data_IF_734183152238
#
_entry.id   IF_734183152238
#
_cell.length_a   1.000
_cell.length_b   1.000
_cell.length_c   1.000
_cell.angle_alpha   90.00
_cell.angle_beta   90.00
_cell.angle_gamma   90.00
#
_symmetry.space_group_name_H-M   'P 1'
#
loop_
_entity.id
_entity.type
_entity.pdbx_description
1 polymer ?
#
# COMPACT_ATOMS: atom_id res chain seq x y z
N UNK A 1 23.68 -22.45 15.15
CA UNK A 1 23.67 -22.21 14.06
C UNK A 1 24.89 -20.35 14.67
N UNK A 2 26.22 -20.42 13.97
CA UNK A 2 26.65 -19.25 14.09
C UNK A 2 25.92 -17.97 13.76
N UNK A 3 25.89 -17.35 15.21
CA UNK A 3 25.02 -16.15 15.42
C UNK A 3 24.96 -14.89 14.42
N UNK A 4 26.44 -15.01 13.35
CA UNK A 4 26.20 -14.45 12.15
C UNK A 4 25.07 -14.37 11.52
N UNK A 5 24.57 -15.72 10.79
CA UNK A 5 23.50 -15.83 9.98
C UNK A 5 21.99 -15.62 10.67
N UNK A 6 22.01 -15.68 12.03
CA UNK A 6 20.42 -15.65 12.35
C UNK A 6 19.46 -14.52 11.38
N UNK A 7 19.98 -13.12 11.59
CA UNK A 7 19.29 -12.17 10.93
C UNK A 7 18.95 -12.65 9.37
N UNK A 8 19.74 -12.95 8.57
CA UNK A 8 19.58 -13.72 7.10
C UNK A 8 18.32 -15.08 7.50
N UNK A 9 18.71 -15.75 8.01
CA UNK A 9 17.36 -16.90 8.28
C UNK A 9 15.90 -16.40 9.00
N UNK A 10 16.06 -15.25 9.76
CA UNK A 10 15.16 -14.91 10.20
C UNK A 10 14.05 -13.77 8.75
N UNK A 11 15.54 -13.34 8.12
CA UNK A 11 14.05 -12.45 6.97
C UNK A 11 14.01 -13.78 5.90
N UNK A 12 14.26 -15.05 5.77
CA UNK A 12 13.84 -16.14 4.53
C UNK A 12 12.27 -16.80 5.49
N UNK A 13 12.39 -17.01 6.89
CA UNK A 13 11.86 -17.64 7.13
C UNK A 13 10.60 -16.07 7.27
N UNK A 14 10.59 -14.69 7.41
CA UNK A 14 9.46 -13.80 7.56
C UNK A 14 8.38 -14.49 5.45
N UNK A 15 9.70 -14.03 4.78
CA UNK A 15 9.61 -14.64 3.66
C UNK A 15 8.60 -15.85 3.06
N UNK A 16 9.20 -16.82 3.62
CA UNK A 16 8.34 -17.78 3.40
C UNK A 16 7.12 -17.85 4.45
N UNK A 17 6.84 -17.09 5.46
CA UNK A 17 5.72 -16.87 6.01
C UNK A 17 4.69 -16.09 5.19
N UNK A 18 5.38 -15.12 4.72
CA UNK A 18 4.79 -14.14 3.56
C UNK A 18 4.06 -14.62 2.56
N UNK A 19 4.81 -15.45 1.85
CA UNK A 19 4.16 -16.19 0.79
C UNK A 19 3.53 -16.98 0.94
N UNK A 20 3.34 -17.57 1.89
CA UNK A 20 2.42 -19.23 2.36
C UNK A 20 1.05 -18.31 2.53
N UNK A 21 1.01 -17.17 3.25
CA UNK A 21 -0.27 -16.26 3.64
C UNK A 21 -0.46 -15.53 2.49
N UNK A 22 0.31 -15.35 1.54
CA UNK A 22 -0.31 -14.55 0.41
C UNK A 22 -0.83 -15.84 -0.82
N UNK A 23 -0.21 -17.34 -0.78
CA UNK A 23 -0.76 -18.07 -1.39
C UNK A 23 -2.04 -18.27 -1.13
N UNK A 24 -2.26 -18.53 0.47
CA UNK A 24 -3.79 -18.98 1.05
C UNK A 24 -4.72 -18.02 1.21
N UNK A 25 -4.16 -16.91 0.73
CA UNK A 25 -5.41 -15.68 0.64
C UNK A 25 -6.26 -15.90 -0.07
N UNK A 26 -7.76 -15.74 0.05
CA UNK A 26 -8.69 -16.07 -0.18
C UNK A 26 -9.34 -14.63 -1.71
N UNK A 27 -9.92 -15.21 -2.76
CA UNK A 27 -10.56 -14.36 -3.10
C UNK A 27 -11.58 -13.69 -2.48
N UNK A 28 -11.15 -12.15 -2.69
CA UNK A 28 -12.40 -11.38 -2.17
C UNK A 28 -12.22 -10.45 -2.82
N UNK A 29 -14.23 -9.15 -2.67
CA UNK A 29 -14.09 -7.89 -3.56
C UNK A 29 -14.07 -8.03 -4.71
N UNK A 30 -13.43 -7.43 -5.49
CA UNK A 30 -12.79 -7.01 -6.87
C UNK A 30 -12.38 -8.34 -7.31
N UNK A 31 -11.50 -8.95 -6.21
CA UNK A 31 -10.98 -10.16 -6.79
C UNK A 31 -11.94 -11.67 -7.81
N UNK A 32 -13.30 -11.16 -7.26
CA UNK A 32 -14.39 -11.95 -8.55
C UNK A 32 -14.62 -11.90 -9.49
N UNK A 33 -13.79 -10.57 -9.83
CA UNK A 33 -14.20 -10.27 -11.61
C UNK A 33 -13.06 -10.86 -12.53
N UNK A 34 -11.83 -11.53 -11.51
CA UNK A 34 -10.65 -12.45 -12.11
C UNK A 34 -10.80 -13.75 -11.93
N UNK A 35 -12.52 -14.24 -11.50
CA UNK A 35 -12.35 -15.26 -11.62
C UNK A 35 -12.42 -16.37 -13.03
N UNK A 36 -12.95 -15.75 -14.19
CA UNK A 36 -12.76 -15.68 -15.58
C UNK A 36 -11.71 -15.51 -16.23
N UNK A 37 -11.12 -17.27 -16.30
CA UNK A 37 -9.31 -17.32 -16.45
C UNK A 37 -9.06 -17.19 -18.38
N UNK A 38 -10.16 -17.61 -18.43
CA UNK A 38 -10.91 -17.57 -20.44
C UNK A 38 -9.58 -16.32 -21.17
N UNK A 39 -9.84 -14.98 -20.86
CA UNK A 39 -9.47 -13.98 -21.59
C UNK A 39 -7.82 -13.39 -21.54
N UNK A 40 -6.96 -14.35 -21.03
CA UNK A 40 -5.49 -14.05 -21.31
C UNK A 40 -5.24 -14.30 -23.05
N UNK A 41 -5.47 -13.64 -23.36
CA UNK A 41 -4.77 -12.56 -24.42
C UNK A 41 -4.55 -11.36 -24.05
N UNK A 42 -5.68 -10.47 -23.41
CA UNK A 42 -6.17 -9.18 -24.08
C UNK A 42 -5.79 -8.19 -23.25
N UNK A 43 -4.75 -8.42 -22.49
CA UNK A 43 -4.30 -7.41 -21.54
C UNK A 43 -4.43 -5.82 -21.18
N UNK A 44 -3.90 -5.55 -22.76
CA UNK A 44 -3.62 -3.92 -23.17
C UNK A 44 -4.90 -3.67 -23.36
N UNK A 45 -6.01 -4.34 -24.27
CA UNK A 45 -7.16 -3.60 -24.66
C UNK A 45 -8.33 -3.95 -23.17
N UNK A 46 -7.50 -4.67 -21.93
CA UNK A 46 -8.38 -4.48 -20.89
C UNK A 46 -8.43 -3.61 -20.00
N UNK A 47 -6.77 -2.88 -20.15
CA UNK A 47 -6.45 -1.48 -19.56
C UNK A 47 -7.03 -0.88 -20.52
N UNK A 48 -7.29 -0.74 -21.63
CA UNK A 48 -7.64 0.31 -22.58
C UNK A 48 -9.03 0.82 -22.12
N UNK A 49 -10.04 -0.64 -22.19
CA UNK A 49 -11.42 -0.71 -21.80
C UNK A 49 -11.34 0.07 -19.88
N UNK A 50 -10.33 -0.10 -19.14
CA UNK A 50 -10.20 0.24 -17.43
C UNK A 50 -9.80 1.65 -17.71
N UNK A 51 -8.79 2.26 -18.67
CA UNK A 51 -8.42 3.18 -18.85
C UNK A 51 -9.49 4.51 -19.14
N UNK A 52 -10.69 4.02 -20.17
CA UNK A 52 -11.60 5.02 -20.38
C UNK A 52 -12.86 4.58 -19.51
N UNK A 53 -13.16 3.74 -18.89
CA UNK A 53 -14.73 3.46 -18.36
C UNK A 53 -14.06 2.93 -16.82
N UNK A 54 -13.44 2.13 -16.72
CA UNK A 54 -13.31 1.64 -15.26
C UNK A 54 -12.44 2.33 -14.05
N UNK A 55 -11.20 2.27 -14.36
CA UNK A 55 -10.02 2.52 -13.36
C UNK A 55 -8.68 2.88 -14.18
N UNK A 56 -8.38 3.87 -14.54
CA UNK A 56 -7.18 4.25 -15.30
C UNK A 56 -5.93 4.27 -15.07
N UNK A 57 -5.59 3.78 -13.51
CA UNK A 57 -4.78 3.76 -12.68
C UNK A 57 -3.67 2.87 -13.14
N UNK A 58 -2.63 2.90 -13.45
CA UNK A 58 -2.13 1.72 -14.31
C UNK A 58 -1.80 1.08 -13.49
N UNK A 59 -1.74 0.62 -11.84
CA UNK A 59 -1.54 -0.86 -11.41
C UNK A 59 -2.69 -1.46 -11.60
N UNK A 60 -3.76 -1.14 -12.61
CA UNK A 60 -5.14 -1.75 -13.01
C UNK A 60 -4.48 -2.58 -14.27
N UNK A 61 -3.39 -2.19 -14.97
CA UNK A 61 -2.71 -3.03 -15.62
C UNK A 61 -2.16 -4.35 -15.09
N UNK A 62 -1.51 -3.73 -14.05
CA UNK A 62 -0.64 -5.53 -13.14
C UNK A 62 -1.78 -6.02 -12.44
N UNK A 63 -3.00 -5.39 -11.88
CA UNK A 63 -3.82 -5.85 -11.45
C UNK A 63 -4.20 -7.35 -12.57
N UNK A 64 -4.76 -6.86 -13.72
CA UNK A 64 -5.18 -7.49 -14.77
C UNK A 64 -4.61 -8.65 -15.07
N UNK A 65 -3.16 -9.09 -15.27
CA UNK A 65 -2.33 -9.88 -15.03
C UNK A 65 -2.21 -10.84 -13.62
N UNK A 66 -2.43 -9.86 -12.75
CA UNK A 66 -1.40 -11.02 -11.62
C UNK A 66 -2.68 -11.74 -10.77
N UNK A 67 -3.99 -10.81 -10.66
CA UNK A 67 -5.13 -11.40 -10.37
C UNK A 67 -5.65 -12.75 -10.65
N UNK A 68 -4.92 -12.76 -12.26
CA UNK A 68 -5.60 -14.65 -12.93
C UNK A 68 -4.81 -15.66 -12.43
N UNK A 69 -3.51 -15.32 -12.07
CA UNK A 69 -1.95 -16.61 -11.88
C UNK A 69 -1.85 -16.44 -10.17
N UNK A 70 -2.52 -17.33 -9.14
CA UNK A 70 -1.77 -17.44 -7.76
C UNK A 70 -0.68 -17.41 -7.73
N UNK A 71 0.99 -17.89 -8.99
CA UNK A 71 1.72 -17.75 -9.16
C UNK A 71 2.45 -16.43 -9.46
N UNK A 72 1.45 -15.61 -10.18
CA UNK A 72 1.83 -14.23 -10.77
C UNK A 72 1.73 -13.27 -9.47
N UNK A 73 0.87 -13.98 -8.63
CA UNK A 73 -0.04 -13.24 -7.20
C UNK A 73 1.25 -13.30 -6.66
N UNK A 74 1.73 -14.43 -5.94
CA UNK A 74 3.07 -14.72 -5.13
C UNK A 74 4.26 -14.38 -5.71
N UNK A 75 4.54 -14.71 -6.66
CA UNK A 75 6.19 -13.61 -7.42
C UNK A 75 5.84 -12.10 -6.79
N UNK A 76 4.65 -11.70 -7.88
CA UNK A 76 4.64 -10.49 -7.54
C UNK A 76 4.68 -9.46 -6.48
N UNK A 77 3.87 -10.14 -5.21
CA UNK A 77 2.88 -9.98 -3.70
C UNK A 77 4.90 -9.78 -2.73
N UNK A 78 6.04 -10.75 -3.43
CA UNK A 78 6.99 -11.02 -2.92
C UNK A 78 7.96 -9.71 -3.39
N UNK A 79 7.86 -9.59 -4.15
CA UNK A 79 8.90 -8.54 -4.58
C UNK A 79 8.28 -7.11 -4.61
N UNK A 80 6.59 -7.17 -4.09
CA UNK A 80 6.25 -5.18 -3.84
C UNK A 80 6.47 -5.60 -2.10
N UNK A 81 6.61 -7.05 -1.51
CA UNK A 81 6.54 -6.59 -0.21
C UNK A 81 8.48 -6.13 0.50
N UNK A 82 9.27 -6.99 -0.28
CA UNK A 82 10.19 -6.39 -0.53
C UNK A 82 10.98 -4.76 -0.44
N UNK A 83 10.48 -4.87 -1.81
CA UNK A 83 10.59 -3.79 -2.55
C UNK A 83 9.70 -2.24 -1.40
N UNK A 84 9.30 -2.46 -1.13
CA UNK A 84 8.32 -1.60 -0.22
C UNK A 84 9.46 -1.62 1.00
N UNK A 85 9.78 -2.34 1.57
CA UNK A 85 10.16 -2.50 2.64
C UNK A 85 12.13 -1.68 2.54
N UNK A 86 11.90 -1.65 1.32
CA UNK A 86 13.28 -1.44 1.08
C UNK A 86 13.85 -0.06 0.55
N UNK A 87 12.29 0.23 0.12
CA UNK A 87 12.16 2.01 0.13
C UNK A 87 12.03 2.48 1.31
N UNK A 88 11.52 1.71 1.87
CA UNK A 88 11.02 2.50 3.52
C UNK A 88 12.23 2.23 3.92
N UNK A 89 13.02 1.62 4.33
CA UNK A 89 14.86 1.29 4.51
C UNK A 89 15.47 2.50 4.09
N UNK A 90 15.56 2.51 2.97
CA UNK A 90 15.98 3.90 2.18
C UNK A 90 15.71 5.65 3.04
N UNK A 91 14.82 5.73 3.01
CA UNK A 91 13.76 6.95 3.16
C UNK A 91 14.08 6.72 4.89
N UNK A 92 14.07 5.63 5.80
CA UNK A 92 14.49 5.60 7.31
C UNK A 92 16.10 6.15 7.59
N UNK A 93 16.93 4.88 6.69
CA UNK A 93 18.54 5.26 6.76
C UNK A 93 19.39 5.97 6.24
N UNK A 94 18.40 6.32 5.15
CA UNK A 94 19.26 7.41 4.06
C UNK A 94 20.11 7.01 3.02
N UNK A 95 19.87 5.62 2.90
CA UNK A 95 20.99 4.52 1.83
C UNK A 95 20.13 3.05 1.94
N UNK A 96 20.01 2.53 0.61
CA UNK A 96 19.62 1.01 1.00
C UNK A 96 20.13 0.24 1.66
N UNK A 97 19.37 -0.72 2.11
CA UNK A 97 20.35 -1.73 2.85
C UNK A 97 21.14 -3.01 2.68
N UNK A 98 22.67 -2.91 3.02
CA UNK A 98 23.08 -3.75 2.49
C UNK A 98 22.76 -5.04 3.07
N UNK A 99 21.87 -6.32 2.63
CA UNK A 99 21.56 -7.31 3.42
C UNK A 99 22.87 -8.60 4.05
N UNK A 100 23.87 -8.46 3.55
CA UNK A 100 25.14 -9.39 3.46
C UNK A 100 25.55 -8.63 5.19
N UNK A 101 25.66 -7.56 5.50
CA UNK A 101 26.22 -6.56 6.62
C UNK A 101 25.05 -7.07 7.75
N UNK A 102 25.19 -7.91 8.63
CA UNK A 102 24.52 -8.67 10.37
C UNK A 102 23.34 -7.32 10.70
N UNK A 103 24.18 -6.07 10.49
CA UNK A 103 22.94 -4.82 11.83
C UNK A 103 22.29 -3.83 10.02
N UNK A 104 22.45 -4.09 9.40
CA UNK A 104 21.31 -3.72 8.13
C UNK A 104 20.59 -4.70 8.72
N UNK A 105 20.56 -5.90 7.83
CA UNK A 105 19.82 -7.47 7.79
C UNK A 105 18.79 -7.15 9.57
N UNK A 106 19.45 -6.47 10.80
CA UNK A 106 18.58 -6.59 11.87
C UNK A 106 17.75 -5.00 11.85
N UNK A 107 18.43 -3.85 11.09
CA UNK A 107 17.64 -3.05 10.57
C UNK A 107 16.45 -2.98 9.77
N UNK A 108 17.00 -3.75 9.60
CA UNK A 108 15.60 -4.27 8.41
C UNK A 108 14.31 -4.59 9.03
N UNK A 109 15.10 -5.74 9.71
CA UNK A 109 13.72 -6.91 10.29
C UNK A 109 13.27 -5.88 11.15
N UNK A 110 13.72 -5.08 12.09
CA UNK A 110 13.40 -4.43 13.27
C UNK A 110 12.24 -3.08 12.58
N UNK A 111 12.57 -2.39 11.22
CA UNK A 111 12.17 -1.70 10.29
C UNK A 111 10.30 -2.42 9.86
N UNK A 112 10.82 -3.71 9.46
CA UNK A 112 9.62 -4.62 9.01
C UNK A 112 9.04 -4.91 10.43
N UNK A 113 9.26 -5.08 11.43
CA UNK A 113 8.46 -5.42 13.02
C UNK A 113 7.52 -4.24 13.12
N UNK A 114 8.22 -2.60 12.71
CA UNK A 114 7.68 -1.64 13.46
C UNK A 114 6.32 -1.29 12.42
N UNK A 115 6.81 -1.37 10.96
CA UNK A 115 5.61 -1.60 10.48
C UNK A 115 4.28 -2.10 9.98
N UNK A 116 4.63 -3.70 10.48
CA UNK A 116 3.31 -4.42 10.46
C UNK A 116 3.04 -4.09 11.64
N UNK A 117 3.53 -4.00 12.85
CA UNK A 117 2.59 -3.47 14.43
C UNK A 117 1.94 -2.42 14.14
N UNK A 118 2.39 -1.11 13.45
CA UNK A 118 1.72 0.34 13.03
C UNK A 118 0.70 0.22 11.86
N UNK A 119 1.09 -0.74 11.54
CA UNK A 119 -0.78 -0.70 10.31
C UNK A 119 -1.23 -1.85 10.72
N UNK A 120 -2.85 -1.29 10.68
CA UNK A 120 -3.72 -2.26 10.99
C UNK A 120 -4.72 -3.18 10.09
N UNK A 121 -4.13 -2.55 8.59
CA UNK A 121 -4.58 -3.04 7.43
C UNK A 121 -3.63 -3.89 6.27
N UNK A 122 -2.88 -4.64 7.03
CA UNK A 122 -1.97 -5.04 6.43
C UNK A 122 -2.15 -6.28 5.27
N UNK A 123 -2.96 -6.95 5.36
CA UNK A 123 -3.55 -7.72 4.05
C UNK A 123 -3.82 -7.11 3.62
N UNK A 124 -4.85 -6.17 3.24
CA UNK A 124 -5.43 -5.46 2.62
C UNK A 124 -4.21 -4.77 1.43
N UNK A 125 -2.70 -3.99 2.04
CA UNK A 125 -1.66 -3.62 1.63
C UNK A 125 -1.39 -5.28 0.79
N UNK A 126 -0.92 -6.01 1.07
CA UNK A 126 0.41 -6.96 0.43
C UNK A 126 -0.74 -8.24 0.08
N UNK A 127 -1.55 -9.09 0.49
CA UNK A 127 -2.40 -10.27 -0.12
C UNK A 127 -3.88 -9.65 -1.14
N UNK A 128 -4.22 -8.59 -0.80
CA UNK A 128 -5.38 -7.76 -1.64
C UNK A 128 -5.34 -7.70 -3.26
N UNK A 129 -4.90 -7.97 -4.11
CA UNK A 129 -4.07 -7.97 -5.04
C UNK A 129 -5.03 -6.62 -5.73
N UNK A 130 -5.67 -6.24 -5.81
CA UNK A 130 -6.38 -4.55 -6.13
C UNK A 130 -5.85 -3.73 -5.54
N UNK A 131 -5.46 -3.81 -4.29
CA UNK A 131 -4.73 -3.01 -3.39
C UNK A 131 -3.31 -2.92 -3.65
N UNK A 132 -2.87 -4.05 -3.59
CA UNK A 132 -1.31 -3.82 -3.17
C UNK A 132 -0.84 -3.75 -5.00
N UNK A 133 -1.51 -3.81 -6.12
CA UNK A 133 -1.18 -2.88 -7.60
C UNK A 133 -1.74 -1.41 -7.53
N UNK A 134 -2.71 -1.63 -7.25
CA UNK A 134 -3.14 -0.04 -7.49
C UNK A 134 -2.62 1.19 -6.36
N UNK A 135 -2.11 0.53 -5.21
CA UNK A 135 -1.76 1.24 -4.37
C UNK A 135 -0.42 1.05 -3.67
N UNK A 136 -0.21 -0.07 -3.43
CA UNK A 136 1.15 -0.58 -2.65
C UNK A 136 2.33 -0.94 -3.72
N UNK A 137 1.78 -0.68 -4.81
CA UNK A 137 3.36 -1.27 -6.10
C UNK A 137 3.53 0.28 -6.41
N UNK A 138 2.54 1.69 -6.52
CA UNK A 138 2.83 2.79 -6.26
C UNK A 138 3.65 3.36 -5.50
N UNK A 139 3.19 3.18 -4.58
CA UNK A 139 4.05 3.69 -3.48
C UNK A 139 5.16 3.55 -3.42
N UNK A 140 5.83 2.24 -3.62
CA UNK A 140 6.92 1.80 -3.95
C UNK A 140 7.86 2.71 -4.63
N UNK A 141 7.44 2.89 -5.98
CA UNK A 141 7.79 4.50 -6.49
C UNK A 141 8.01 5.86 -6.15
N UNK A 142 6.07 6.14 -5.02
CA UNK A 142 6.59 7.59 -4.31
C UNK A 142 7.89 7.25 -3.15
N UNK A 143 7.84 6.32 -2.86
CA UNK A 143 9.13 6.14 -1.69
C UNK A 143 10.16 6.43 -2.09
N UNK A 144 10.58 5.77 -3.88
CA UNK A 144 12.37 5.98 -4.41
C UNK A 144 12.07 7.57 -4.64
N UNK A 145 11.09 7.85 -5.19
CA UNK A 145 11.09 9.37 -6.11
C UNK A 145 11.43 10.45 -4.60
N UNK A 146 10.63 10.19 -3.31
CA UNK A 146 10.84 11.08 -2.30
C UNK A 146 12.41 10.73 -1.67
N UNK A 147 12.45 9.43 -1.44
CA UNK A 147 14.57 9.39 -1.23
C UNK A 147 15.24 10.09 -2.29
N UNK A 148 14.89 10.29 -3.60
CA UNK A 148 15.48 11.12 -4.61
C UNK A 148 15.93 12.25 -4.15
N UNK A 149 14.53 12.91 -3.96
CA UNK A 149 14.12 14.09 -4.03
C UNK A 149 14.97 15.07 -2.82
N UNK A 150 14.56 13.79 -1.58
CA UNK A 150 15.05 14.44 -0.15
C UNK A 150 16.48 14.43 -0.59
N UNK A 151 17.51 13.54 -0.83
CA UNK A 151 18.96 13.41 -1.48
C UNK A 151 19.27 14.82 -1.76
N UNK A 152 18.52 14.84 -3.12
CA UNK A 152 19.01 15.72 -3.99
C UNK A 152 19.35 17.19 -3.34
N UNK A 153 17.75 17.63 -2.89
CA UNK A 153 17.39 18.94 -2.43
C UNK A 153 17.55 19.29 -1.24
N UNK A 154 17.50 18.23 0.28
CA UNK A 154 17.77 18.57 1.65
C UNK A 154 19.81 18.32 1.84
N UNK A 155 20.12 16.93 1.61
CA UNK A 155 21.14 16.27 1.50
C UNK A 155 22.52 16.90 0.46
N UNK A 156 21.99 17.73 -0.24
CA UNK A 156 22.71 17.97 -1.21
C UNK A 156 23.68 16.82 -2.20
N UNK A 157 22.80 15.90 -2.60
CA UNK A 157 23.55 14.70 -2.82
C UNK A 157 23.06 14.12 -4.15
N UNK A 158 23.39 13.87 -5.43
CA UNK A 158 22.90 13.86 -6.48
C UNK A 158 23.22 12.52 -6.67
N UNK A 159 21.69 11.64 -6.42
CA UNK A 159 21.94 9.78 -6.21
C UNK A 159 21.54 9.62 -7.85
N UNK A 160 21.28 9.97 -8.98
CA UNK A 160 20.67 9.98 -9.75
C UNK A 160 22.35 9.14 -10.93
N UNK A 161 21.95 8.76 -11.87
CA UNK A 161 22.79 7.89 -12.95
C UNK A 161 23.24 8.64 -13.67
N UNK A 162 24.87 8.90 -14.12
CA UNK A 162 25.02 10.06 -15.34
C UNK A 162 24.85 9.34 -16.48
N UNK A 163 24.18 8.39 -16.84
CA UNK A 163 23.63 7.58 -17.99
C UNK A 163 22.77 8.05 -18.76
N UNK A 164 22.92 8.74 -19.94
CA UNK A 164 21.68 8.84 -20.58
C UNK A 164 20.47 7.88 -20.98
N UNK A 165 20.94 6.97 -20.85
CA UNK A 165 19.75 5.40 -21.07
C UNK A 165 19.24 5.30 -19.89
N UNK A 166 19.90 5.37 -18.81
CA UNK A 166 19.46 5.06 -17.08
C UNK A 166 18.32 6.37 -17.23
N UNK A 167 18.90 7.41 -17.12
CA UNK A 167 18.09 8.91 -17.15
C UNK A 167 16.61 8.27 -18.22
N UNK A 168 16.60 7.81 -19.45
CA UNK A 168 15.27 7.74 -20.23
C UNK A 168 14.47 6.53 -19.41
N UNK A 169 14.89 5.88 -18.92
CA UNK A 169 14.69 4.24 -18.14
C UNK A 169 13.81 4.89 -16.76
N UNK A 170 14.84 6.23 -16.49
CA UNK A 170 13.94 6.65 -14.71
C UNK A 170 12.72 7.55 -15.31
N UNK A 171 12.52 8.13 -16.63
CA UNK A 171 11.53 8.89 -16.92
C UNK A 171 10.26 7.75 -17.31
N UNK A 172 11.15 6.78 -17.71
CA UNK A 172 9.54 5.90 -17.85
C UNK A 172 8.88 5.39 -16.80
N UNK A 173 10.20 4.98 -15.42
CA UNK A 173 9.58 4.95 -14.56
C UNK A 173 9.13 6.07 -13.89
N UNK A 174 9.19 7.84 -13.71
CA UNK A 174 8.59 8.40 -13.67
C UNK A 174 7.92 8.57 -14.05
N UNK A 175 6.94 8.47 -15.07
CA UNK A 175 5.55 8.93 -15.63
C UNK A 175 4.82 7.68 -15.26
N UNK A 176 4.99 6.34 -14.86
CA UNK A 176 4.51 5.01 -14.35
C UNK A 176 4.21 5.91 -12.88
N UNK A 177 5.10 6.44 -12.42
CA UNK A 177 4.77 6.63 -11.11
C UNK A 177 3.43 8.12 -10.72
N UNK A 178 3.51 9.04 -11.68
CA UNK A 178 2.49 10.05 -12.00
C UNK A 178 1.15 9.57 -12.76
N UNK A 179 1.13 7.99 -12.95
CA UNK A 179 0.07 7.28 -13.41
C UNK A 179 -0.68 6.50 -12.15
N UNK A 180 0.13 6.47 -10.93
CA UNK A 180 0.27 5.35 -9.75
C UNK A 180 -1.55 5.72 -9.01
N UNK A 181 -1.42 7.32 -8.62
CA UNK A 181 -2.90 7.69 -8.12
C UNK A 181 -3.36 9.06 -8.18
N UNK A 182 -4.17 9.55 -8.19
CA UNK A 182 -4.58 10.85 -8.22
C UNK A 182 -4.85 11.77 -7.30
N UNK A 183 -4.12 11.52 -6.09
CA UNK A 183 -3.79 12.44 -4.65
C UNK A 183 -2.50 12.30 -4.64
N UNK A 184 -1.45 11.03 -4.70
CA UNK A 184 -0.28 11.19 -4.16
C UNK A 184 0.84 11.98 -4.66
N UNK A 185 0.74 11.92 -6.50
CA UNK A 185 1.28 12.99 -7.35
C UNK A 185 1.56 14.26 -7.19
N UNK A 186 0.65 14.91 -7.19
CA UNK A 186 0.57 16.52 -6.97
C UNK A 186 1.24 16.87 -5.49
N UNK A 187 1.36 16.19 -4.58
CA UNK A 187 1.74 15.99 -3.45
C UNK A 187 3.34 16.32 -3.39
N UNK A 188 3.14 14.82 -3.98
CA UNK A 188 4.95 14.83 -4.73
C UNK A 188 5.95 16.30 -5.21
N UNK A 189 4.62 16.35 -6.71
CA UNK A 189 5.34 17.53 -7.43
C UNK A 189 5.79 18.92 -6.66
N UNK A 190 4.58 19.15 -5.49
CA UNK A 190 4.68 20.19 -4.93
C UNK A 190 5.70 20.48 -4.14
N UNK A 191 5.95 19.21 -3.51
CA UNK A 191 7.36 18.75 -2.78
C UNK A 191 8.55 19.40 -3.44
N UNK A 192 8.64 18.93 -4.50
CA UNK A 192 9.80 19.06 -4.92
C UNK A 192 9.52 20.48 -6.22
N UNK A 193 8.92 20.85 -6.03
CA UNK A 193 8.95 22.24 -6.40
C UNK A 193 8.86 23.61 -5.76
N UNK A 194 8.66 23.20 -4.54
CA UNK A 194 8.93 23.96 -3.13
C UNK A 194 10.22 23.99 -3.03
N UNK A 195 11.12 22.56 -3.01
CA UNK A 195 12.35 22.32 -3.22
C UNK A 195 13.14 22.75 -3.77
N UNK A 196 13.01 22.85 -5.06
CA UNK A 196 13.49 23.69 -6.32
C UNK A 196 13.42 24.84 -6.32
N UNK A 197 11.94 25.84 -5.92
CA UNK A 197 12.39 26.94 -6.15
C UNK A 197 13.45 27.44 -4.38
N UNK A 198 13.31 26.87 -3.51
CA UNK A 198 14.16 26.68 -2.46
C UNK A 198 15.81 27.08 -2.63
N UNK A 199 16.04 25.76 -3.87
CA UNK A 199 17.16 25.58 -4.39
C UNK A 199 17.92 26.46 -4.80
N UNK A 200 17.36 26.87 -6.28
CA UNK A 200 17.13 28.47 -7.47
C UNK A 200 17.60 29.42 -5.93
N UNK A 201 16.74 29.96 -5.30
CA UNK A 201 17.01 31.21 -4.28
C UNK A 201 18.52 30.90 -3.33
N UNK A 202 18.97 29.70 -3.08
CA UNK A 202 19.83 29.89 -2.07
C UNK A 202 21.36 29.58 -2.93
N UNK A 203 21.61 29.27 -4.54
CA UNK A 203 22.60 28.59 -4.85
C UNK A 203 22.46 29.20 -6.43
N UNK A 204 21.48 30.36 -6.37
CA UNK A 204 21.21 31.01 -7.84
C UNK A 204 21.49 30.20 -8.89
N UNK A 205 21.21 28.53 -9.09
CA UNK A 205 21.48 28.24 -10.32
C UNK A 205 20.15 27.00 -10.34
N UNK A 206 19.41 26.69 -11.47
CA UNK A 206 18.71 25.39 -11.46
C UNK A 206 18.88 24.21 -11.22
N UNK A 207 18.39 23.68 -10.64
CA UNK A 207 18.26 22.05 -10.21
C UNK A 207 19.00 21.18 -11.62
N UNK A 208 19.65 20.04 -11.14
CA UNK A 208 20.03 19.48 -12.21
C UNK A 208 19.43 18.86 -13.51
N UNK A 209 19.35 19.02 -14.47
CA UNK A 209 18.53 18.65 -15.49
C UNK A 209 17.55 17.27 -15.26
N UNK A 210 18.46 16.50 -14.82
CA UNK A 210 17.62 14.77 -14.71
C UNK A 210 16.97 15.18 -13.74
N UNK A 211 17.49 16.33 -12.10
CA UNK A 211 15.93 16.05 -11.43
C UNK A 211 14.77 17.04 -12.09
N UNK A 212 14.76 17.69 -12.97
CA UNK A 212 14.29 18.39 -13.75
C UNK A 212 12.99 17.62 -14.94
N UNK A 213 14.22 16.60 -15.24
CA UNK A 213 13.24 15.94 -16.21
C UNK A 213 12.13 14.16 -15.82
N UNK A 214 13.19 13.83 -14.55
CA UNK A 214 11.98 12.96 -13.82
C UNK A 214 10.50 13.73 -13.12
N UNK A 215 11.28 15.15 -12.87
CA UNK A 215 9.41 15.68 -11.98
C UNK A 215 8.65 16.15 -13.19
N UNK A 216 8.70 16.88 -14.98
CA UNK A 216 8.22 16.85 -15.90
C UNK A 216 7.84 15.79 -15.93
N UNK A 217 8.57 14.19 -15.77
CA UNK A 217 8.01 13.22 -16.45
C UNK A 217 6.57 12.55 -15.45
N UNK A 218 6.81 12.85 -14.08
CA UNK A 218 5.71 12.29 -12.92
C UNK A 218 4.44 13.16 -13.27
N UNK A 219 4.53 14.42 -13.61
CA UNK A 219 3.67 15.57 -13.80
C UNK A 219 2.73 14.96 -15.20
N UNK A 220 3.63 14.45 -16.21
CA UNK A 220 3.02 14.27 -17.35
C UNK A 220 2.09 12.82 -17.40
N UNK A 221 2.70 12.23 -16.50
CA UNK A 221 1.88 10.72 -15.98
C UNK A 221 0.54 11.37 -15.39
N UNK A 222 0.99 12.03 -13.96
CA UNK A 222 -0.02 12.62 -13.18
C UNK A 222 -1.29 13.07 -14.41
N UNK A 223 -0.78 14.12 -15.50
CA UNK A 223 -2.10 15.03 -15.95
C UNK A 223 -2.55 13.40 -17.03
N UNK A 224 -1.61 12.68 -17.24
CA UNK A 224 -2.71 11.24 -18.41
C UNK A 224 -3.50 10.68 -17.11
N UNK A 225 -3.18 10.58 -15.78
CA UNK A 225 -4.30 9.55 -15.26
C UNK A 225 -5.48 10.72 -14.90
N UNK A 226 -5.08 11.97 -14.42
CA UNK A 226 -6.31 13.16 -14.29
C UNK A 226 -7.08 13.28 -14.94
N UNK A 227 -6.47 13.53 -16.33
CA UNK A 227 -7.66 13.74 -17.50
C UNK A 227 -8.24 12.65 -17.81
N UNK A 228 -7.47 11.21 -18.01
CA UNK A 228 -8.41 10.19 -17.97
C UNK A 228 -9.89 10.13 -18.07
N UNK A 229 -10.51 9.42 -19.36
CA UNK A 229 -11.92 9.92 -19.65
C UNK A 229 -12.68 8.85 -18.36
N UNK A 230 -12.38 7.40 -17.80
CA UNK A 230 -12.99 6.88 -16.85
C UNK A 230 -13.24 7.82 -15.11
N UNK A 231 -12.80 8.48 -15.26
CA UNK A 231 -12.87 9.82 -14.30
C UNK A 231 -13.65 10.19 -13.97
N UNK A 232 -14.82 10.83 -15.46
CA UNK A 232 -15.83 11.48 -15.20
C UNK A 232 -16.72 10.76 -15.60
N UNK A 233 -16.57 9.07 -15.45
CA UNK A 233 -17.73 8.12 -15.65
C UNK A 233 -18.03 8.03 -14.05
N UNK A 234 -16.81 7.81 -13.23
CA UNK A 234 -17.10 7.36 -12.03
C UNK A 234 -17.68 8.64 -11.32
N UNK A 235 -17.12 10.28 -11.50
CA UNK A 235 -17.63 11.26 -11.03
C UNK A 235 -19.41 11.21 -11.05
N UNK A 236 -19.65 10.57 -12.26
CA UNK A 236 -21.30 10.98 -12.53
C UNK A 236 -21.88 9.83 -12.14
N UNK A 237 -21.28 8.44 -12.27
CA UNK A 237 -22.17 7.82 -11.12
C UNK A 237 -21.91 7.99 -9.49
N UNK A 238 -21.19 8.52 -9.01
CA UNK A 238 -20.81 9.49 -7.43
C UNK A 238 -22.00 10.60 -7.92
N UNK A 239 -22.69 10.70 -8.28
CA UNK A 239 -23.59 11.84 -8.76
C UNK A 239 -22.98 13.20 -8.67
N UNK A 240 -21.77 12.95 -8.73
CA UNK A 240 -20.86 14.17 -8.37
C UNK A 240 -20.49 14.92 -9.36
N UNK A 241 -20.49 16.37 -9.56
CA UNK A 241 -19.43 17.18 -11.22
C UNK A 241 -17.97 16.67 -10.66
N UNK A 242 -17.91 16.19 -12.16
CA UNK A 242 -16.00 16.23 -12.28
C UNK A 242 -15.50 17.73 -11.95
N UNK A 243 -14.87 18.05 -11.01
CA UNK A 243 -14.00 19.15 -10.64
C UNK A 243 -14.96 19.88 -9.82
N UNK A 244 -15.92 20.00 -9.28
CA UNK A 244 -16.62 20.58 -8.25
C UNK A 244 -16.39 20.44 -7.03
N UNK A 245 -16.48 21.50 -6.08
CA UNK A 245 -15.65 21.97 -4.36
C UNK A 245 -17.15 21.86 -3.74
N UNK A 246 -17.34 21.25 -2.83
CA UNK A 246 -18.14 21.79 -2.00
C UNK A 246 -17.34 21.73 -0.58
N UNK A 247 -17.53 22.38 0.29
CA UNK A 247 -17.19 22.93 1.65
C UNK A 247 -17.79 22.08 2.37
N UNK A 248 -18.77 21.44 2.08
CA UNK A 248 -19.79 20.49 3.43
C UNK A 248 -19.18 19.19 2.98
N UNK A 249 -19.14 18.92 2.12
CA UNK A 249 -18.56 17.28 1.31
C UNK A 249 -17.53 17.15 2.19
N UNK A 250 -16.15 18.44 1.91
CA UNK A 250 -15.27 18.52 1.84
C UNK A 250 -14.52 18.25 3.55
N UNK A 251 -16.22 19.25 4.21
CA UNK A 251 -15.49 19.04 5.93
C UNK A 251 -16.01 17.72 6.44
N UNK A 252 -16.64 17.28 5.51
CA UNK A 252 -17.37 16.25 6.40
C UNK A 252 -16.62 14.58 6.05
N UNK A 253 -15.70 14.92 4.67
CA UNK A 253 -14.84 13.58 4.47
C UNK A 253 -13.66 13.91 5.22
N UNK A 254 -12.74 14.86 5.59
CA UNK A 254 -11.70 15.45 6.63
C UNK A 254 -12.19 14.87 7.67
N UNK A 255 -13.23 14.53 8.49
CA UNK A 255 -13.84 14.77 10.00
C UNK A 255 -13.76 13.15 9.96
N UNK A 256 -14.42 12.53 8.66
CA UNK A 256 -14.39 10.91 8.55
C UNK A 256 -13.24 10.50 8.31
N UNK A 257 -12.00 11.37 7.81
CA UNK A 257 -10.42 10.31 8.15
C UNK A 257 -10.15 10.50 9.37
N UNK A 258 -10.42 11.59 10.33
CA UNK A 258 -10.25 11.55 11.69
C UNK A 258 -10.58 10.45 12.27
N UNK A 259 -11.98 10.07 11.52
CA UNK A 259 -12.87 8.72 12.20
C UNK A 259 -11.99 7.54 12.25
N UNK A 260 -11.59 7.38 10.51
CA UNK A 260 -10.46 6.19 10.17
C UNK A 260 -9.53 6.15 10.93
N UNK A 261 -8.49 7.13 11.19
CA UNK A 261 -7.49 7.08 11.90
C UNK A 261 -7.55 6.95 13.45
N UNK A 262 -8.91 6.98 13.82
CA UNK A 262 -9.11 6.78 14.62
C UNK A 262 -9.33 4.82 15.29
N UNK A 263 -9.98 4.67 14.09
CA UNK A 263 -10.91 3.29 14.25
C UNK A 263 -9.81 2.25 14.07
N UNK A 264 -9.05 2.45 12.52
CA UNK A 264 -7.96 1.95 12.29
C UNK A 264 -6.64 1.85 12.51
N UNK A 265 -5.81 2.57 13.12
CA UNK A 265 -5.10 3.45 13.56
C UNK A 265 -4.55 3.99 14.45
N UNK A 266 -5.25 3.60 15.55
CA UNK A 266 -5.46 4.19 16.95
C UNK A 266 -3.62 3.98 17.50
N UNK A 267 -3.18 3.17 17.40
CA UNK A 267 -1.72 2.87 17.64
C UNK A 267 -0.62 3.48 17.21
N UNK A 268 -0.63 3.73 16.07
CA UNK A 268 -0.32 5.12 15.10
C UNK A 268 -0.51 6.06 15.98
N UNK A 269 -1.66 6.54 15.81
CA UNK A 269 -1.73 7.77 16.17
C UNK A 269 -0.84 8.36 17.96
N UNK A 270 -1.08 6.72 18.88
CA UNK A 270 -0.14 7.39 19.86
C UNK A 270 1.09 7.28 20.04
N UNK A 271 1.52 6.83 19.10
CA UNK A 271 3.14 6.47 19.02
C UNK A 271 3.77 7.60 18.09
N UNK A 272 2.88 8.23 17.08
CA UNK A 272 2.95 10.25 16.61
C UNK A 272 3.05 10.67 18.11
N UNK A 273 2.21 10.53 18.60
CA UNK A 273 2.28 11.45 20.23
C UNK A 273 3.65 11.58 20.81
N UNK A 274 3.83 10.42 21.48
CA UNK A 274 5.16 9.30 21.66
C UNK A 274 6.09 10.16 20.63
N UNK A 275 6.01 10.18 19.64
CA UNK A 275 7.50 10.64 18.67
C UNK A 275 7.61 12.14 18.97
N UNK A 276 6.55 12.86 18.65
CA UNK A 276 6.30 14.45 19.28
C UNK A 276 7.00 14.53 20.16
N UNK A 277 6.91 13.91 21.44
CA UNK A 277 7.82 14.07 22.63
C UNK A 277 9.35 13.44 22.34
N UNK A 278 9.48 12.85 21.34
CA UNK A 278 10.71 12.32 21.31
C UNK A 278 11.61 13.59 20.51
N UNK A 279 10.63 13.96 19.82
CA UNK A 279 10.96 15.53 18.47
C UNK A 279 11.58 16.49 19.47
N UNK A 280 10.73 17.05 20.60
CA UNK A 280 11.23 18.03 21.11
C UNK A 280 12.15 17.46 22.39
N UNK A 281 12.61 16.20 22.92
CA UNK A 281 13.61 15.76 23.73
C UNK A 281 15.13 15.84 22.40
N UNK A 282 15.05 15.12 20.94
CA UNK A 282 16.09 15.66 20.22
C UNK A 282 16.44 16.80 20.10
N UNK A 283 15.75 17.89 20.19
CA UNK A 283 15.97 19.02 19.34
C UNK A 283 16.27 20.00 20.82
N UNK A 284 15.90 19.91 21.99
CA UNK A 284 16.42 20.19 23.10
C UNK A 284 18.17 19.70 23.78
N UNK A 285 18.05 18.66 23.19
CA UNK A 285 19.90 17.87 23.35
C UNK A 285 20.56 18.40 21.92
N UNK A 286 19.88 18.99 20.85
CA UNK A 286 20.39 19.32 19.88
C UNK A 286 21.30 18.63 19.04
N UNK A 287 20.67 17.19 19.13
CA UNK A 287 21.28 15.64 18.46
C UNK A 287 20.71 16.03 17.15
N UNK A 288 19.91 16.82 16.98
CA UNK A 288 19.09 16.80 14.88
C UNK A 288 20.27 17.95 14.83
N UNK A 289 20.83 18.16 13.04
CA UNK A 289 21.26 18.76 12.60
C UNK A 289 20.17 19.87 11.59
N UNK A 290 20.78 20.49 10.70
CA UNK A 290 19.59 21.19 10.04
C UNK A 290 18.79 20.50 8.79
N UNK A 291 19.74 19.89 8.75
CA UNK A 291 18.75 18.37 7.49
C UNK A 291 18.06 17.68 8.11
N UNK A 292 18.45 17.26 8.87
CA UNK A 292 17.20 16.22 9.64
C UNK A 292 16.10 17.33 10.39
N UNK A 293 16.22 18.21 10.61
CA UNK A 293 15.22 19.15 11.10
C UNK A 293 14.14 19.49 9.66
N UNK A 294 14.38 19.80 8.48
CA UNK A 294 14.18 20.23 7.89
C UNK A 294 13.36 18.61 6.57
N UNK A 295 14.16 17.65 7.08
CA UNK A 295 13.74 16.40 6.88
C UNK A 295 11.88 15.69 7.91
N UNK A 296 12.81 16.19 9.05
CA UNK A 296 11.49 15.46 9.75
C UNK A 296 9.88 16.70 9.56
N UNK A 297 10.33 18.02 9.25
CA UNK A 297 9.09 18.94 8.92
C UNK A 297 8.56 18.14 7.35
N UNK A 298 9.63 18.25 6.62
CA UNK A 298 9.09 17.37 5.37
C UNK A 298 8.18 16.72 5.51
N UNK A 299 8.20 15.52 6.20
CA UNK A 299 7.41 14.06 6.79
C UNK A 299 6.21 14.59 7.02
N UNK A 300 5.89 15.36 8.11
CA UNK A 300 5.07 15.96 8.42
C UNK A 300 4.01 16.91 7.36
N UNK A 301 4.66 18.18 6.87
CA UNK A 301 3.89 18.58 5.66
C UNK A 301 3.69 17.48 4.72
N UNK A 302 4.00 16.59 4.56
CA UNK A 302 3.55 15.45 3.19
C UNK A 302 2.51 14.59 4.22
N UNK A 303 2.69 14.26 5.05
CA UNK A 303 1.31 13.67 5.83
C UNK A 303 0.28 14.47 5.90
N UNK A 304 0.09 15.72 6.73
CA UNK A 304 -1.04 16.69 6.43
C UNK A 304 -1.56 16.78 4.94
N UNK A 305 -0.26 17.27 3.55
CA UNK A 305 -0.95 17.59 2.63
C UNK A 305 -1.79 16.58 2.03
N UNK A 306 -1.39 15.29 2.75
CA UNK A 306 -2.46 14.06 2.13
C UNK A 306 -3.51 13.94 2.30
N UNK A 307 -4.12 14.20 3.69
CA UNK A 307 -5.05 14.30 4.33
C UNK A 307 -5.83 15.72 4.19
N UNK A 308 -5.17 16.60 3.37
CA UNK A 308 -5.75 17.62 3.13
C UNK A 308 -6.17 17.36 1.27
N UNK A 309 -5.57 16.79 0.57
CA UNK A 309 -5.83 16.60 -0.54
C UNK A 309 -6.84 15.31 -0.62
N UNK A 310 -6.72 14.23 0.07
CA UNK A 310 -7.45 13.27 0.11
C UNK A 310 -9.02 13.55 0.61
N UNK A 311 -9.32 14.70 1.30
CA UNK A 311 -10.48 15.32 1.97
C UNK A 311 -11.26 15.83 0.99
N UNK A 312 -10.90 16.37 -0.26
CA UNK A 312 -11.57 16.62 -1.53
C UNK A 312 -11.84 15.34 -2.45
N UNK A 313 -11.35 14.02 -1.75
CA UNK A 313 -11.83 12.73 -2.50
C UNK A 313 -13.48 12.05 -3.00
N UNK A 314 -14.26 12.13 -3.53
CA UNK A 314 -15.45 11.77 -3.58
C UNK A 314 -16.01 10.34 -2.53
N UNK A 315 -14.78 9.53 -2.74
CA UNK A 315 -15.28 8.33 -2.26
C UNK A 315 -13.98 7.92 -1.02
N UNK A 316 -14.16 7.97 0.58
CA UNK A 316 -13.00 7.39 1.84
C UNK A 316 -13.14 6.01 1.49
N UNK A 317 -11.79 5.58 1.68
CA UNK A 317 -11.34 4.14 2.13
C UNK A 317 -9.80 4.24 2.93
N UNK A 318 -9.87 3.02 3.46
CA UNK A 318 -8.50 3.25 4.26
C UNK A 318 -6.88 3.11 3.25
N UNK A 319 -6.88 3.03 1.94
CA UNK A 319 -6.47 2.79 0.90
C UNK A 319 -6.05 4.20 0.69
N UNK A 320 -6.74 5.45 1.02
CA UNK A 320 -6.36 6.89 1.15
C UNK A 320 -5.67 7.16 1.56
N UNK A 321 -5.55 7.06 2.46
CA UNK A 321 -4.63 7.41 3.93
C UNK A 321 -3.32 6.51 3.76
N UNK A 322 -3.00 5.97 3.05
CA UNK A 322 -1.92 4.72 3.41
C UNK A 322 -0.78 6.03 2.89
N UNK A 323 -0.88 7.07 1.69
CA UNK A 323 0.52 7.45 1.82
C UNK A 323 0.70 8.50 2.92
N UNK A 324 -0.35 8.99 3.47
CA UNK A 324 -0.41 9.77 5.04
C UNK A 324 0.15 8.79 6.42
N UNK A 325 -0.27 7.82 6.12
CA UNK A 325 -0.13 6.45 7.41
C UNK A 325 1.47 6.34 7.26
N UNK A 326 2.06 5.86 6.10
CA UNK A 326 3.52 5.58 5.52
C UNK A 326 4.77 6.88 5.75
N UNK A 327 4.23 8.26 5.49
CA UNK A 327 5.18 9.13 5.98
C UNK A 327 5.16 9.31 7.36
N UNK A 328 3.83 8.85 8.31
CA UNK A 328 4.44 8.86 9.86
C UNK A 328 4.71 8.11 10.36
N UNK A 329 5.48 6.89 9.50
CA UNK A 329 5.57 5.51 10.42
C UNK A 329 7.22 6.10 9.90
N UNK A 330 7.57 6.56 8.50
CA UNK A 330 8.73 6.61 8.50
C UNK A 330 9.35 8.27 9.30
N UNK A 331 8.58 8.68 9.64
CA UNK A 331 9.05 9.97 10.87
C UNK A 331 9.05 9.44 12.13
N UNK A 332 8.04 8.42 12.57
CA UNK A 332 8.24 7.29 13.69
C UNK A 332 9.63 7.06 13.82
N UNK A 333 9.86 5.93 12.82
CA UNK A 333 11.41 5.30 12.57
C UNK A 333 12.35 5.66 13.02
N UNK A 334 12.60 7.35 12.29
CA UNK A 334 13.53 8.23 11.86
C UNK A 334 13.82 8.75 13.20
N UNK A 335 12.68 9.01 14.02
CA UNK A 335 12.75 9.95 15.29
C UNK A 335 13.37 8.89 16.73
N UNK A 336 12.94 7.54 16.16
CA UNK A 336 13.14 6.69 17.06
C UNK A 336 14.60 6.05 17.00
N UNK A 337 15.49 5.67 15.75
CA UNK A 337 16.56 5.47 15.45
C UNK A 337 17.32 6.62 16.18
N UNK A 338 16.96 7.89 15.83
CA UNK A 338 17.98 8.77 16.90
C UNK A 338 18.16 8.59 18.48
N UNK A 339 16.88 8.60 18.64
CA UNK A 339 16.23 8.01 20.79
C UNK A 339 17.29 7.18 20.15
N UNK A 340 17.34 6.06 20.10
CA UNK A 340 18.22 4.91 20.62
C UNK A 340 19.44 4.92 20.54
N UNK A 341 19.84 6.13 19.55
CA UNK A 341 21.46 6.56 19.79
C UNK A 341 21.82 7.51 20.56
N UNK A 342 20.87 8.14 21.12
CA UNK A 342 20.99 9.16 22.30
C UNK A 342 21.59 8.72 23.56
N UNK A 343 20.09 7.53 24.00
CA UNK A 343 20.26 6.75 25.26
C UNK A 343 20.59 5.60 25.19
N UNK A 344 21.13 5.17 24.57
CA UNK A 344 22.06 4.27 24.17
C UNK A 344 21.57 2.44 24.91
N UNK A 345 20.44 2.09 23.95
CA UNK A 345 19.26 1.63 24.38
C UNK A 345 20.12 -0.13 23.67
N UNK A 346 19.42 -0.52 24.83
CA UNK A 346 19.87 -2.36 24.34
C UNK A 346 19.34 -2.87 23.31
N UNK A 347 19.94 -2.36 22.17
CA UNK A 347 19.51 -3.28 21.05
C UNK A 347 19.28 -4.38 20.88
N UNK A 348 19.73 -5.61 21.88
CA UNK A 348 19.30 -6.77 21.86
C UNK A 348 18.03 -6.84 21.84
N UNK A 349 17.17 -5.70 23.24
CA UNK A 349 15.65 -5.99 23.22
C UNK A 349 14.97 -5.84 21.91
N UNK A 350 15.30 -4.87 21.33
CA UNK A 350 14.70 -4.33 20.00
C UNK A 350 14.57 -5.76 19.03
N UNK A 351 15.76 -6.12 18.66
CA UNK A 351 16.35 -7.14 17.93
C UNK A 351 15.37 -8.90 18.12
N UNK A 352 15.36 -9.34 20.10
CA UNK A 352 14.36 -10.21 20.52
C UNK A 352 13.01 -9.55 19.73
N UNK A 353 12.60 -8.40 20.36
CA UNK A 353 11.05 -8.24 20.35
C UNK A 353 10.78 -8.21 18.96
N UNK A 354 11.67 -7.56 18.09
CA UNK A 354 11.21 -7.50 16.64
C UNK A 354 11.31 -9.40 16.13
N UNK A 355 11.85 -9.91 16.03
CA UNK A 355 12.02 -11.48 15.90
C UNK A 355 10.80 -12.26 16.17
N UNK A 356 10.42 -12.00 17.88
CA UNK A 356 9.25 -12.97 18.10
C UNK A 356 8.38 -12.20 17.48
N UNK A 357 7.74 -10.74 17.45
CA UNK A 357 6.74 -10.59 16.61
C UNK A 357 6.51 -11.00 15.21
N UNK A 358 7.24 -10.82 14.60
CA UNK A 358 7.20 -11.45 13.07
C UNK A 358 7.12 -12.72 13.11
N UNK A 359 7.76 -13.55 13.81
CA UNK A 359 7.41 -14.75 14.06
C UNK A 359 6.23 -15.26 14.04
N UNK A 360 5.26 -14.92 15.16
CA UNK A 360 4.20 -15.22 16.13
C UNK A 360 3.20 -14.31 14.66
N UNK A 361 3.27 -13.40 14.09
CA UNK A 361 2.70 -12.68 13.06
C UNK A 361 2.38 -13.48 11.64
N UNK A 362 3.92 -13.76 11.04
CA UNK A 362 3.75 -14.90 10.33
C UNK A 362 2.85 -16.46 10.30
N UNK A 363 3.78 -16.73 11.54
CA UNK A 363 3.23 -17.58 11.75
C UNK A 363 1.12 -17.91 12.17
N UNK A 364 0.63 -16.71 12.54
CA UNK A 364 -0.74 -16.47 12.58
C UNK A 364 -1.41 -16.06 11.20
N UNK A 365 -0.73 -15.32 10.35
CA UNK A 365 -1.08 -14.37 9.49
C UNK A 365 -1.37 -16.43 8.19
N UNK A 366 -0.28 -16.92 8.36
CA UNK A 366 -0.47 -17.90 7.81
C UNK A 366 -1.92 -18.96 8.03
N UNK A 367 -2.19 -19.36 9.33
CA UNK A 367 -3.06 -20.03 10.14
C UNK A 367 -4.50 -19.37 9.39
N UNK A 368 -4.86 -18.38 9.60
CA UNK A 368 -5.89 -17.55 9.42
C UNK A 368 -5.89 -17.26 7.57
N UNK A 369 -5.41 -17.29 7.09
CA UNK A 369 -5.40 -17.25 5.69
C UNK A 369 -5.45 -18.28 4.71
N UNK A 370 -4.97 -19.57 5.86
CA UNK A 370 -5.27 -20.87 4.96
C UNK A 370 -6.84 -21.45 4.72
N UNK A 371 -7.05 -21.58 6.35
CA UNK A 371 -8.55 -21.41 6.78
C UNK A 371 -9.94 -20.78 6.23
N UNK A 372 -9.17 -19.48 5.59
CA UNK A 372 -10.19 -18.75 5.09
C UNK A 372 -10.19 -18.99 3.92
N UNK A 373 -9.01 -19.83 2.99
CA UNK A 373 -9.41 -20.40 1.52
C UNK A 373 -9.66 -21.71 1.86
N UNK A 374 -9.65 -22.53 2.94
CA UNK A 374 -10.82 -24.04 3.06
C UNK A 374 -12.21 -23.51 2.81
N UNK A 375 -12.87 -22.40 3.49
CA UNK A 375 -13.71 -22.02 3.70
C UNK A 375 -14.37 -21.56 2.04
N UNK A 376 -13.66 -20.71 1.34
CA UNK A 376 -13.60 -20.45 0.00
C UNK A 376 -13.67 -21.37 -0.92
N UNK A 377 -13.37 -22.72 -0.47
CA UNK A 377 -12.78 -24.06 -1.29
C UNK A 377 -14.20 -23.92 -1.46
N UNK A 378 -14.43 -24.55 0.20
CA UNK A 378 -15.67 -25.36 -0.03
C UNK A 378 -17.28 -24.70 -0.26
N UNK A 379 -16.90 -23.58 -0.45
CA UNK A 379 -18.11 -22.40 -0.66
C UNK A 379 -18.05 -22.60 -2.77
N UNK A 380 -16.26 -22.50 -3.21
CA UNK A 380 -16.75 -22.87 -4.77
C UNK A 380 -17.14 -23.94 -5.12
N UNK A 381 -16.51 -25.23 -4.37
CA UNK A 381 -17.17 -26.82 -4.75
C UNK A 381 -18.69 -26.74 -4.08
N UNK A 382 -19.24 -26.22 -3.39
CA UNK A 382 -20.51 -26.12 -3.41
C UNK A 382 -21.17 -25.86 -4.54
N UNK A 383 -21.30 -24.61 -4.75
CA UNK A 383 -21.36 -23.80 -6.09
C UNK A 383 -21.36 -25.32 -7.09
N UNK A 384 -19.97 -25.54 -7.45
CA UNK A 384 -19.89 -26.03 -8.88
C UNK A 384 -20.38 -27.62 -8.35
N UNK A 385 -20.76 -28.02 -7.15
CA UNK A 385 -21.73 -29.64 -7.26
C UNK A 385 -23.00 -29.24 -7.32
N UNK A 386 -23.73 -28.35 -7.04
CA UNK A 386 -25.44 -27.78 -7.07
C UNK A 386 -25.66 -27.30 -8.47
N UNK A 387 -24.52 -26.73 -8.91
CA UNK A 387 -24.61 -26.15 -10.61
C UNK A 387 -24.57 -27.27 -11.53
N UNK A 388 -24.21 -28.37 -11.06
CA UNK A 388 -24.45 -29.63 -11.63
C UNK A 388 -25.46 -30.14 -12.16
N UNK A 389 -26.92 -29.58 -10.81
CA UNK A 389 -27.62 -30.36 -10.79
C UNK A 389 -29.21 -29.37 -11.04
N UNK A 390 -28.77 -28.04 -10.69
CA UNK A 390 -29.59 -26.80 -11.01
C UNK A 390 -29.20 -25.68 -11.29
N UNK A 391 -29.66 -24.59 -12.41
CA UNK A 391 -29.18 -23.65 -12.68
C UNK A 391 -29.61 -22.13 -11.31
N UNK A 392 -30.17 -23.01 -10.58
CA UNK A 392 -30.78 -22.42 -9.72
C UNK A 392 -30.10 -22.41 -8.29
N UNK A 393 -29.07 -21.88 -7.83
CA UNK A 393 -28.20 -22.47 -6.70
C UNK A 393 -28.64 -21.73 -5.01
N UNK A 394 -29.02 -22.80 -4.66
CA UNK A 394 -29.48 -22.60 -3.17
C UNK A 394 -28.10 -22.91 -2.09
N UNK A 395 -27.26 -22.15 -1.52
CA UNK A 395 -26.20 -22.80 -0.67
C UNK A 395 -26.80 -22.90 1.13
N UNK A 396 -26.17 -23.92 1.55
CA UNK A 396 -26.46 -23.92 2.82
C UNK A 396 -25.85 -23.60 3.81
N UNK A 397 -24.44 -22.66 3.71
CA UNK A 397 -23.86 -21.54 4.55
C UNK A 397 -23.61 -20.00 4.44
N UNK A 398 -23.49 -19.17 4.22
CA UNK A 398 -23.10 -18.01 4.15
C UNK A 398 -21.66 -17.69 4.02
N UNK A 399 -21.05 -17.19 3.18
CA UNK A 399 -19.20 -17.03 3.02
C UNK A 399 -18.85 -16.32 3.74
N UNK A 400 -18.26 -16.93 5.30
CA UNK A 400 -17.80 -15.93 5.79
C UNK A 400 -16.53 -16.70 6.30
N UNK A 401 -15.39 -15.91 6.29
CA UNK A 401 -14.00 -16.04 6.43
C UNK A 401 -13.81 -15.96 7.74
N UNK A 402 -14.55 -15.59 9.04
CA UNK A 402 -14.29 -15.53 9.88
C UNK A 402 -15.05 -16.84 10.92
N UNK A 403 -15.56 -17.72 10.14
CA UNK A 403 -16.38 -18.78 10.38
C UNK A 403 -15.74 -19.99 11.72
N UNK A 404 -14.39 -19.92 11.89
CA UNK A 404 -13.59 -20.65 12.45
C UNK A 404 -12.74 -20.06 13.63
N UNK A 405 -13.16 -20.28 14.71
CA UNK A 405 -12.39 -20.67 16.08
C UNK A 405 -10.87 -19.69 16.35
N UNK A 406 -11.09 -18.62 16.03
CA UNK A 406 -11.02 -17.17 16.83
C UNK A 406 -11.80 -15.91 16.99
N UNK A 407 -13.18 -16.44 18.18
CA UNK A 407 -13.75 -14.90 17.63
C UNK A 407 -13.71 -13.95 18.76
N UNK A 408 -12.14 -14.21 19.24
CA UNK A 408 -11.76 -12.75 20.34
C UNK A 408 -10.59 -12.17 19.68
N UNK A 409 -9.95 -12.40 17.89
CA UNK A 409 -9.16 -11.61 17.51
C UNK A 409 -9.89 -11.14 16.07
N UNK A 410 -9.89 -9.84 16.35
CA UNK A 410 -9.95 -8.77 14.95
C UNK A 410 -9.17 -9.39 14.09
N UNK A 411 -10.06 -10.18 12.87
CA UNK A 411 -8.94 -10.71 11.51
C UNK A 411 -9.28 -9.41 10.69
N UNK A 412 -9.63 -7.99 10.96
CA UNK A 412 -9.74 -7.39 9.86
C UNK A 412 -8.51 -6.38 10.06
N UNK A 413 -7.17 -7.06 10.37
CA UNK A 413 -5.66 -6.31 10.10
C UNK A 413 -5.53 -7.30 8.58
N UNK A 414 -6.00 -9.05 8.44
CA UNK A 414 -5.31 -9.60 7.87
C UNK A 414 -6.56 -9.75 6.29
N UNK A 415 -8.12 -9.62 7.10
CA UNK A 415 -8.85 -10.35 5.91
C UNK A 415 -10.31 -9.48 6.50
N UNK A 416 -11.18 -9.61 5.46
CA UNK A 416 -12.70 -8.72 5.88
C UNK A 416 -12.92 -10.53 6.29
N UNK A 417 -14.48 -10.04 6.40
CA UNK A 417 -15.63 -11.67 6.38
C UNK A 417 -16.32 -11.95 5.26
N UNK A 418 -16.69 -11.27 4.54
CA UNK A 418 -16.80 -11.75 3.24
C UNK A 418 -18.46 -12.50 3.00
N UNK A 419 -19.00 -12.21 4.58
CA UNK A 419 -20.73 -12.33 4.58
C UNK A 419 -21.50 -11.63 3.52
N UNK A 420 -21.39 -10.55 3.03
CA UNK A 420 -22.10 -9.58 1.87
C UNK A 420 -21.58 -9.95 0.54
N UNK A 421 -21.25 -11.14 0.58
CA UNK A 421 -21.17 -11.28 -0.92
C UNK A 421 -22.02 -11.76 -2.13
N UNK A 422 -22.98 -12.93 -1.03
CA UNK A 422 -23.47 -13.13 -1.68
C UNK A 422 -25.39 -12.92 -0.64
N UNK A 423 -26.32 -12.36 -1.58
CA UNK A 423 -27.10 -11.63 -0.54
C UNK A 423 -28.35 -13.05 -0.34
N UNK A 424 -29.42 -12.96 0.28
CA UNK A 424 -30.31 -13.63 0.65
C UNK A 424 -31.15 -13.60 -0.17
N UNK A 425 -31.29 -12.49 -0.67
CA UNK A 425 -32.88 -11.76 -1.52
C UNK A 425 -32.27 -11.85 -3.12
N UNK A 426 -32.87 -12.37 -3.93
CA UNK A 426 -32.02 -12.58 -5.46
C UNK A 426 -32.37 -11.90 -6.17
N UNK A 427 -33.26 -10.60 -5.24
CA UNK A 427 -33.05 -9.12 -6.04
C UNK A 427 -32.32 -7.93 -6.41
N UNK A 428 -31.69 -8.39 -5.28
CA UNK A 428 -30.64 -7.09 -5.28
C UNK A 428 -29.07 -7.83 -4.99
N UNK A 429 -28.80 -8.24 -6.18
CA UNK A 429 -27.39 -9.03 -7.06
C UNK A 429 -26.33 -7.74 -6.30
N UNK A 430 -25.34 -8.29 -5.89
CA UNK A 430 -24.22 -7.53 -5.31
C UNK A 430 -23.47 -7.62 -6.64
N UNK A 431 -21.90 -7.51 -6.24
CA UNK A 431 -20.82 -7.16 -7.97
C UNK A 431 -20.59 -8.52 -7.88
N UNK A 432 -20.12 -8.59 -6.81
CA UNK A 432 -19.34 -10.47 -6.31
C UNK A 432 -20.67 -11.15 -6.59
N UNK A 433 -21.48 -11.42 -6.31
CA UNK A 433 -22.52 -12.72 -6.77
C UNK A 433 -22.89 -12.57 -8.20
N UNK A 434 -22.71 -10.89 -8.84
CA UNK A 434 -22.99 -10.94 -10.38
C UNK A 434 -21.68 -11.52 -11.22
N UNK A 435 -20.71 -11.69 -10.51
CA UNK A 435 -19.53 -12.07 -11.24
C UNK A 435 -19.53 -13.97 -11.22
N UNK A 436 -19.76 -14.39 -9.69
CA UNK A 436 -20.17 -15.84 -9.36
C UNK A 436 -21.11 -16.37 -10.40
N UNK A 437 -22.32 -16.07 -10.47
CA UNK A 437 -23.46 -16.43 -11.34
C UNK A 437 -22.83 -16.39 -12.86
N UNK A 438 -22.29 -14.73 -13.23
CA UNK A 438 -21.52 -15.19 -14.67
C UNK A 438 -20.70 -16.26 -14.85
N UNK A 439 -19.41 -16.46 -14.05
CA UNK A 439 -18.59 -17.95 -13.66
C UNK A 439 -19.17 -19.10 -14.03
N UNK A 440 -20.28 -19.37 -13.41
CA UNK A 440 -20.49 -20.94 -13.06
C UNK A 440 -22.01 -20.70 -13.94
N UNK A 441 -22.39 -19.72 -14.82
CA UNK A 441 -23.40 -19.99 -15.79
C UNK A 441 -24.39 -20.27 -15.59
N UNK A 442 -24.68 -19.55 -13.75
CA UNK A 442 -26.37 -19.51 -13.32
C UNK A 442 -27.67 -19.02 -13.42
N UNK A 443 -28.57 -19.16 -13.40
CA UNK A 443 -29.77 -18.44 -13.19
C UNK A 443 -29.81 -17.42 -12.14
N UNK A 444 -29.69 -17.83 -10.90
CA UNK A 444 -29.92 -17.41 -9.59
C UNK A 444 -28.40 -17.83 -8.66
N UNK A 445 -28.16 -17.61 -7.56
CA UNK A 445 -27.49 -17.60 -6.58
C UNK A 445 -28.11 -17.24 -5.60
N UNK A 446 -28.31 -17.72 -3.98
CA UNK A 446 -28.30 -17.73 -3.02
C UNK A 446 -28.58 -18.36 -1.75
N UNK A 447 -28.33 -17.77 -0.70
CA UNK A 447 -28.05 -18.77 0.51
C UNK A 447 -29.30 -19.24 1.25
N UNK A 448 -29.59 -20.25 2.09
CA UNK A 448 -30.75 -20.87 2.99
C UNK A 448 -31.00 -19.15 3.92
#
# INVERSE_FOLDING_TARGET
MKTKFLPLFLIVLINIGFLLSLYWFPVTRDEFYYLDKSQLPYVFSEYWTSYNYVNPRIGQFFLNIVARSKILKVIFGLLLFNGFLWALFANVFRRFPKISHKEDAWKFLILTAAFIFLINYFGELFYYSPFATNYTFTHVLYLLYLFVMTEYFIFQRNVLPKSALKIVLLCFVAFVTGMGNEHVPPILLLFSGVCGVVFIFKNKKLPDFNIIAINISVATGYLALFFAPANAVKYKTAGKTQYGFSWEDYSSTFVMIFKYFYHYNLILIIVVIVSFLIALYLLSRRVLDRENKILIASYISLAGLAILVISYSPLIGTRLMFFSTTMLIILVCFLFKNLIKCIDFNKNVLKISSSVWLLVYFVFSTIVCYNANEIYNNFYNEISQKAKISKDVILDEELNYFDQNFPTFNRKVLLESGNEYVDKEVKNKTAEEKNIILHFNLKTLSHK
#
